data_IF_371515802707
#
_entry.id   IF_371515802707
#
_cell.length_a   1.000
_cell.length_b   1.000
_cell.length_c   1.000
_cell.angle_alpha   90.00
_cell.angle_beta   90.00
_cell.angle_gamma   90.00
#
_symmetry.space_group_name_H-M   'P 1'
#
loop_
_entity.id
_entity.type
_entity.pdbx_description
1 polymer ?
#
# COMPACT_ATOMS: atom_id res chain seq x y z
N UNK A 1 -8.69 25.15 -2.53
CA UNK A 1 -8.42 24.42 -1.04
C UNK A 1 -8.51 23.42 -1.49
N UNK A 2 -8.40 22.09 -1.05
CA UNK A 2 -7.00 21.59 -0.29
C UNK A 2 -6.76 20.67 -1.26
N UNK A 3 -5.33 20.71 -1.44
CA UNK A 3 -4.27 20.14 -1.88
C UNK A 3 -4.00 18.99 -0.14
N UNK A 4 -4.82 17.88 -0.40
CA UNK A 4 -4.85 17.25 0.55
C UNK A 4 -4.10 16.00 0.45
N UNK A 5 -2.13 16.18 0.99
CA UNK A 5 -1.22 15.31 0.85
C UNK A 5 -2.13 14.26 1.16
N UNK A 6 -2.32 13.70 0.08
CA UNK A 6 -3.54 12.40 -0.01
C UNK A 6 -2.19 11.13 0.83
N UNK A 7 -1.84 11.02 2.21
CA UNK A 7 -1.16 10.23 2.70
C UNK A 7 -1.87 8.88 2.09
N UNK A 8 -0.96 8.14 0.81
CA UNK A 8 -0.60 6.29 0.63
C UNK A 8 -0.66 5.98 2.29
N UNK A 9 -1.78 4.79 2.31
CA UNK A 9 -1.88 4.05 3.60
C UNK A 9 -2.02 2.84 3.41
N UNK A 10 -1.04 1.80 3.12
CA UNK A 10 -1.02 0.59 2.96
C UNK A 10 -0.64 -0.16 4.47
N UNK A 11 -1.59 -0.75 4.95
CA UNK A 11 -2.09 -1.98 5.60
C UNK A 11 -1.93 -3.70 5.88
N UNK A 12 -1.53 -4.10 6.91
CA UNK A 12 -1.76 -5.35 6.56
C UNK A 12 -2.66 -6.13 7.65
N UNK A 13 -3.72 -6.76 6.87
CA UNK A 13 -4.84 -7.56 7.94
C UNK A 13 -4.45 -8.74 7.63
N UNK A 14 -4.66 -9.39 8.54
CA UNK A 14 -4.80 -10.90 8.88
C UNK A 14 -6.02 -11.23 8.99
N UNK A 15 -6.13 -12.64 8.92
CA UNK A 15 -7.22 -13.47 9.50
C UNK A 15 -6.66 -14.91 9.39
N UNK A 16 -8.04 -15.78 9.55
CA UNK A 16 -7.57 -17.15 9.85
C UNK A 16 -7.61 -17.84 8.07
N UNK A 17 -7.05 -17.54 7.41
CA UNK A 17 -6.63 -17.65 5.66
C UNK A 17 -5.44 -16.96 5.64
N UNK A 18 -4.67 -16.02 6.31
CA UNK A 18 -3.17 -15.71 5.91
C UNK A 18 -3.44 -14.25 6.20
N UNK A 19 -2.32 -13.81 5.56
CA UNK A 19 -2.11 -12.31 5.49
C UNK A 19 -2.49 -11.43 4.21
N UNK A 20 -3.09 -10.35 4.50
CA UNK A 20 -3.76 -9.19 3.24
C UNK A 20 -2.97 -8.12 3.38
N UNK A 21 -2.16 -7.57 2.33
CA UNK A 21 -1.64 -6.34 1.92
C UNK A 21 -3.11 -5.21 1.18
N UNK A 22 -3.10 -4.47 1.61
CA UNK A 22 -4.26 -3.45 1.80
C UNK A 22 -3.93 -2.13 1.44
N UNK A 23 -4.32 -1.57 0.40
CA UNK A 23 -3.54 0.17 0.56
C UNK A 23 -4.80 0.62 -0.49
N UNK A 24 -4.68 2.21 -0.53
CA UNK A 24 -6.00 3.10 -1.18
C UNK A 24 -5.23 4.23 -1.67
N UNK A 25 -5.22 4.28 -3.07
CA UNK A 25 -4.19 5.98 -3.29
C UNK A 25 -5.46 6.07 -4.51
N UNK A 26 -5.73 7.57 -4.29
CA UNK A 26 -6.51 7.87 -5.40
C UNK A 26 -7.88 7.42 -5.30
N UNK A 27 -8.54 6.68 -4.16
CA UNK A 27 -9.58 6.74 -4.47
C UNK A 27 -9.74 4.85 -5.36
N UNK A 28 -8.12 4.66 -5.47
CA UNK A 28 -8.16 2.97 -6.00
C UNK A 28 -7.34 2.00 -5.05
N UNK A 29 -8.53 1.58 -4.48
CA UNK A 29 -8.21 0.23 -3.44
C UNK A 29 -7.72 -0.90 -4.09
N UNK A 30 -6.71 -1.47 -3.24
CA UNK A 30 -5.53 -2.36 -3.95
C UNK A 30 -5.28 -3.43 -2.75
N UNK A 31 -5.09 -4.74 -3.51
CA UNK A 31 -4.99 -6.19 -2.20
C UNK A 31 -3.58 -6.85 -2.94
N UNK A 32 -3.38 -7.43 -2.22
CA UNK A 32 -2.23 -8.20 -2.30
C UNK A 32 -2.41 -9.35 -1.50
N UNK A 33 -2.04 -10.95 -1.50
CA UNK A 33 -1.90 -12.05 -0.02
C UNK A 33 -3.22 -13.15 -0.96
N UNK A 34 -3.22 -14.09 -0.27
CA UNK A 34 -2.65 -14.18 1.45
C UNK A 34 -1.22 -14.78 1.07
N UNK A 35 -0.43 -13.84 1.79
CA UNK A 35 0.45 -14.62 2.40
C UNK A 35 0.42 -15.23 3.70
N UNK A 36 0.93 -16.79 3.57
CA UNK A 36 1.06 -17.83 5.20
C UNK A 36 2.00 -16.70 6.16
N UNK A 37 3.05 -16.36 6.04
CA UNK A 37 3.75 -15.51 6.69
C UNK A 37 3.47 -13.69 7.01
N UNK A 38 3.48 -13.69 8.10
CA UNK A 38 3.28 -12.22 8.52
C UNK A 38 4.39 -11.45 7.89
N UNK A 39 5.74 -11.60 8.21
CA UNK A 39 7.12 -11.28 7.27
C UNK A 39 7.12 -11.05 6.31
N UNK A 40 6.46 -11.98 5.72
CA UNK A 40 6.30 -11.32 4.18
C UNK A 40 5.25 -10.64 3.58
N UNK A 41 4.53 -10.26 4.76
CA UNK A 41 3.20 -9.73 4.24
C UNK A 41 3.79 -7.82 4.80
N UNK A 42 4.60 -7.91 5.86
CA UNK A 42 5.34 -6.67 5.96
C UNK A 42 6.28 -6.52 5.06
N UNK A 43 6.94 -7.25 4.19
CA UNK A 43 7.86 -7.20 3.44
C UNK A 43 7.15 -6.55 2.65
N UNK A 44 6.19 -7.03 2.03
CA UNK A 44 5.17 -6.21 0.73
C UNK A 44 4.63 -5.37 1.33
N UNK A 45 4.05 -5.03 2.57
CA UNK A 45 3.87 -3.60 2.84
C UNK A 45 4.22 -2.63 2.32
N UNK A 46 6.10 -2.67 3.11
CA UNK A 46 7.05 -1.81 2.62
C UNK A 46 7.54 -1.61 1.39
N UNK A 47 7.66 -2.46 0.76
CA UNK A 47 7.54 -2.29 -0.74
C UNK A 47 6.84 -1.59 -1.45
N UNK A 48 5.36 -1.75 -1.09
CA UNK A 48 4.35 -0.87 -1.46
C UNK A 48 4.11 0.52 -0.91
N UNK A 49 4.44 0.73 -0.09
CA UNK A 49 4.47 1.48 0.62
C UNK A 49 5.55 2.96 0.13
N UNK A 50 6.65 1.95 -0.51
CA UNK A 50 7.49 2.84 -1.18
C UNK A 50 7.45 2.79 -2.51
N UNK A 51 7.23 2.03 -3.37
CA UNK A 51 6.58 2.32 -4.61
C UNK A 51 5.75 3.41 -5.17
N UNK A 52 4.84 3.66 -3.61
CA UNK A 52 3.52 4.41 -4.20
C UNK A 52 4.48 6.01 -3.54
N UNK A 53 5.08 5.99 -2.45
CA UNK A 53 5.83 7.23 -2.46
C UNK A 53 6.77 7.77 -3.19
N UNK A 54 7.30 6.87 -3.92
CA UNK A 54 8.46 7.39 -4.93
C UNK A 54 7.73 7.73 -6.09
N UNK A 55 6.48 6.78 -6.25
CA UNK A 55 5.68 7.18 -7.69
C UNK A 55 5.08 8.61 -7.49
N UNK A 56 4.54 8.86 -6.42
CA UNK A 56 3.66 10.47 -6.44
C UNK A 56 4.91 11.28 -6.67
N UNK A 57 6.31 11.14 -6.12
CA UNK A 57 6.97 12.17 -6.38
C UNK A 57 7.67 12.21 -7.76
N UNK A 58 7.16 11.17 -9.33
CA UNK A 58 7.95 10.99 -10.77
C UNK A 58 6.49 11.77 -11.53
N UNK A 59 5.39 11.94 -10.70
CA UNK A 59 4.27 11.71 -11.72
C UNK A 59 3.81 13.71 -12.24
N UNK A 60 5.00 14.26 -11.31
CA UNK A 60 5.19 15.96 -11.53
C UNK A 60 5.30 16.36 -12.37
N UNK A 61 6.24 15.74 -13.50
CA UNK A 61 6.98 16.36 -14.37
C UNK A 61 6.67 15.77 -15.64
N UNK A 62 5.20 16.51 -16.10
CA UNK A 62 4.65 16.27 -17.13
C UNK A 62 3.92 18.09 -17.57
#
# INVERSE_FOLDING_TARGET
MSNDNQKVQVVVQSDDKGHWVLWDHDGNPGVLGPYEDVAMAEHVRAAKERELAENEQNISEL
#
